data_IF_014071836776
#
_entry.id   IF_014071836776
#
_cell.length_a   1.000
_cell.length_b   1.000
_cell.length_c   1.000
_cell.angle_alpha   90.00
_cell.angle_beta   90.00
_cell.angle_gamma   90.00
#
_symmetry.space_group_name_H-M   'P 1'
#
loop_
_entity.id
_entity.type
_entity.pdbx_description
1 polymer ?
#
# COMPACT_ATOMS: atom_id res chain seq x y z
N UNK A 1 57.10 -41.96 0.59
CA UNK A 1 55.28 -42.19 0.90
C UNK A 1 54.91 -40.89 1.26
N UNK A 2 53.59 -40.65 0.80
CA UNK A 2 53.36 -39.08 1.88
C UNK A 2 52.39 -39.56 2.87
N UNK A 3 52.93 -38.74 3.56
CA UNK A 3 52.28 -38.82 5.10
C UNK A 3 51.41 -38.00 5.17
N UNK A 4 49.64 -39.18 5.02
CA UNK A 4 48.68 -38.92 5.71
C UNK A 4 48.20 -38.15 7.22
N UNK A 5 47.90 -36.63 6.70
CA UNK A 5 47.91 -35.61 7.71
C UNK A 5 46.11 -36.19 8.48
N UNK A 6 46.20 -36.26 10.01
CA UNK A 6 45.04 -36.79 10.62
C UNK A 6 43.91 -35.86 10.37
N UNK A 7 42.95 -36.32 10.43
CA UNK A 7 41.79 -36.07 10.07
C UNK A 7 40.92 -34.54 11.48
N UNK A 8 41.03 -33.09 10.85
CA UNK A 8 41.15 -32.45 11.46
C UNK A 8 39.55 -32.86 12.95
N UNK A 9 39.73 -33.36 13.92
CA UNK A 9 38.22 -33.26 14.55
C UNK A 9 37.59 -32.04 15.22
N UNK A 10 36.38 -32.70 14.07
CA UNK A 10 35.14 -30.96 14.04
C UNK A 10 34.83 -30.36 15.28
N UNK A 11 34.35 -30.07 15.92
CA UNK A 11 34.19 -28.99 17.23
C UNK A 11 32.95 -29.72 17.49
N UNK A 12 32.36 -29.84 18.59
CA UNK A 12 31.29 -30.67 19.27
C UNK A 12 30.28 -29.31 18.98
N UNK A 13 28.55 -29.63 18.47
CA UNK A 13 27.92 -29.03 18.30
C UNK A 13 27.17 -28.38 19.79
N UNK A 14 26.87 -27.16 19.58
CA UNK A 14 26.52 -26.77 21.01
C UNK A 14 25.41 -27.44 21.52
N UNK A 15 25.32 -28.21 22.74
CA UNK A 15 24.27 -28.78 23.17
C UNK A 15 23.01 -28.07 23.35
N UNK A 16 22.11 -27.85 22.49
CA UNK A 16 20.72 -26.92 23.13
C UNK A 16 19.63 -28.04 23.88
N UNK A 17 19.48 -27.18 24.81
CA UNK A 17 18.64 -27.98 26.14
C UNK A 17 17.31 -27.87 26.06
N UNK A 18 16.68 -28.95 25.45
CA UNK A 18 15.25 -29.54 25.47
C UNK A 18 14.53 -29.29 24.06
N UNK A 19 13.32 -29.79 23.23
CA UNK A 19 12.80 -29.27 22.36
C UNK A 19 12.29 -27.82 22.93
N UNK A 20 12.58 -27.51 21.36
CA UNK A 20 11.92 -25.68 21.58
C UNK A 20 10.57 -26.25 21.74
N UNK A 21 9.90 -25.83 22.76
CA UNK A 21 8.71 -25.39 22.70
C UNK A 21 7.61 -24.34 21.59
N UNK A 22 7.79 -24.71 20.50
CA UNK A 22 6.93 -23.57 19.73
C UNK A 22 5.87 -23.29 20.25
N UNK A 23 5.71 -22.44 20.47
CA UNK A 23 4.30 -21.93 21.14
C UNK A 23 4.04 -21.08 19.76
N UNK A 24 2.61 -21.67 19.49
CA UNK A 24 2.13 -21.59 18.18
C UNK A 24 1.66 -20.10 18.71
N UNK A 25 1.75 -19.09 17.90
CA UNK A 25 1.23 -17.22 18.18
C UNK A 25 -0.20 -17.48 18.58
N UNK A 26 -0.36 -16.46 20.18
CA UNK A 26 -1.31 -16.30 20.01
C UNK A 26 -2.19 -15.45 19.28
N UNK A 27 -3.54 -15.86 19.05
CA UNK A 27 -4.21 -15.39 18.26
C UNK A 27 -4.30 -13.67 18.18
N UNK A 28 -4.44 -13.14 17.06
CA UNK A 28 -4.49 -11.62 17.39
C UNK A 28 -5.49 -10.66 17.33
N UNK A 29 -5.71 -10.07 18.70
CA UNK A 29 -7.03 -9.54 19.23
C UNK A 29 -6.67 -7.60 18.87
N UNK A 30 -7.70 -7.16 18.31
CA UNK A 30 -7.41 -5.91 17.46
C UNK A 30 -7.45 -5.09 18.92
N UNK A 31 -8.48 -5.75 20.12
CA UNK A 31 -8.74 -4.82 21.12
C UNK A 31 -7.66 -4.92 22.29
N UNK A 32 -6.80 -6.26 22.10
CA UNK A 32 -5.40 -6.22 23.19
C UNK A 32 -4.47 -5.08 22.20
N UNK A 33 -4.52 -5.22 20.92
CA UNK A 33 -3.21 -4.51 20.30
C UNK A 33 -3.27 -3.25 20.29
N UNK A 34 -4.45 -2.83 20.86
CA UNK A 34 -4.98 -1.31 20.84
C UNK A 34 -4.88 -0.83 22.51
N UNK A 35 -5.04 -1.85 23.84
CA UNK A 35 -5.13 -1.16 24.76
C UNK A 35 -3.23 -1.14 25.49
N UNK A 36 -3.62 -0.10 26.71
CA UNK A 36 -2.20 0.06 27.37
C UNK A 36 -1.12 0.42 27.13
N UNK A 37 -1.35 1.19 25.90
CA UNK A 37 0.06 2.13 25.22
C UNK A 37 0.47 2.53 25.79
N UNK A 38 2.12 3.26 26.31
CA UNK A 38 2.52 3.92 26.98
C UNK A 38 2.32 5.52 26.76
N UNK A 39 2.74 6.50 27.21
CA UNK A 39 2.60 7.79 26.57
C UNK A 39 4.14 7.98 25.00
N UNK A 40 3.50 8.68 24.45
CA UNK A 40 5.31 8.61 23.31
C UNK A 40 5.93 9.63 23.77
N UNK A 41 6.82 9.17 24.28
CA UNK A 41 8.05 10.45 24.13
C UNK A 41 8.10 11.27 23.01
N UNK A 42 8.49 10.77 21.24
CA UNK A 42 8.68 11.01 20.83
C UNK A 42 7.85 9.82 19.31
N UNK A 43 7.23 10.14 18.24
CA UNK A 43 6.96 9.39 17.08
C UNK A 43 7.40 9.56 15.98
N UNK A 44 8.19 8.51 15.62
CA UNK A 44 8.95 8.30 14.36
C UNK A 44 8.59 8.34 13.15
N UNK A 45 8.17 9.09 12.41
CA UNK A 45 7.22 8.72 10.94
C UNK A 45 8.29 7.65 10.22
N UNK A 46 7.36 6.46 9.14
CA UNK A 46 8.44 6.34 8.15
C UNK A 46 7.05 5.57 6.96
N UNK A 47 7.91 4.83 6.21
CA UNK A 47 7.15 4.20 4.89
C UNK A 47 7.90 2.53 5.16
N UNK A 48 6.79 1.73 5.56
CA UNK A 48 7.30 0.44 5.20
C UNK A 48 7.44 -0.24 3.79
N UNK A 49 8.85 -0.18 3.32
CA UNK A 49 9.22 0.15 2.23
C UNK A 49 8.82 -1.68 1.27
N UNK A 50 8.94 -2.28 2.61
CA UNK A 50 8.59 -3.94 2.13
C UNK A 50 7.24 -4.40 1.99
N UNK A 51 6.49 -3.43 2.63
CA UNK A 51 4.59 -3.74 2.89
C UNK A 51 4.10 -2.90 1.80
N UNK A 52 4.90 -1.74 1.23
CA UNK A 52 4.38 -0.19 0.72
C UNK A 52 3.39 -1.10 -0.45
N UNK A 53 2.40 -0.95 -0.42
CA UNK A 53 1.46 -0.70 -1.58
C UNK A 53 0.99 0.58 -2.21
N UNK A 54 1.53 1.34 -3.44
CA UNK A 54 0.86 2.28 -4.24
C UNK A 54 -0.28 1.63 -5.53
N UNK A 55 -1.12 1.60 -5.42
CA UNK A 55 -2.11 0.67 -6.31
C UNK A 55 -3.30 1.92 -6.70
N UNK A 56 -3.41 2.27 -8.28
CA UNK A 56 -4.01 2.46 -8.47
C UNK A 56 -5.26 1.63 -10.04
N UNK A 57 -6.02 1.36 -9.21
CA UNK A 57 -6.55 0.02 -10.12
C UNK A 57 -7.20 0.64 -11.47
N UNK A 58 -6.20 0.06 -12.96
CA UNK A 58 -6.53 0.73 -14.49
C UNK A 58 -7.48 0.13 -15.12
N UNK A 59 -7.94 -1.24 -14.80
CA UNK A 59 -9.48 -1.80 -15.30
C UNK A 59 -10.31 -1.53 -14.96
N UNK A 60 -10.67 -0.79 -14.26
CA UNK A 60 -11.70 0.05 -13.71
C UNK A 60 -11.87 1.30 -14.02
N UNK A 61 -10.28 2.16 -15.33
CA UNK A 61 -10.43 3.30 -15.75
C UNK A 61 -10.90 2.87 -17.23
N UNK A 62 -9.98 2.02 -17.83
CA UNK A 62 -10.27 1.41 -19.46
C UNK A 62 -11.56 0.82 -19.73
N UNK A 63 -12.50 -0.32 -18.28
CA UNK A 63 -13.74 -0.71 -18.77
C UNK A 63 -14.73 0.14 -19.34
N UNK A 64 -14.64 1.62 -18.30
CA UNK A 64 -15.62 2.59 -18.79
C UNK A 64 -15.82 3.31 -19.49
N UNK A 65 -14.53 3.75 -20.44
CA UNK A 65 -14.62 4.84 -21.33
C UNK A 65 -15.15 3.33 -22.58
N UNK A 66 -15.00 2.75 -22.88
CA UNK A 66 -15.15 1.96 -23.48
C UNK A 66 -17.17 1.01 -23.29
N UNK A 67 -17.44 1.46 -22.28
CA UNK A 67 -18.39 0.70 -21.83
C UNK A 67 -20.33 1.88 -22.35
N UNK A 68 -19.66 2.70 -23.27
CA UNK A 68 -21.14 2.86 -23.87
C UNK A 68 -21.35 1.76 -25.36
N UNK A 69 -19.94 0.90 -25.40
CA UNK A 69 -20.40 -0.53 -26.20
C UNK A 69 -20.13 -1.97 -25.72
N UNK A 70 -20.95 -2.33 -24.97
CA UNK A 70 -20.55 -3.50 -25.27
C UNK A 70 -19.81 -4.91 -24.36
N UNK A 71 -20.21 -5.99 -23.83
CA UNK A 71 -19.08 -7.18 -23.30
C UNK A 71 -17.88 -7.53 -23.19
N UNK A 72 -17.82 -8.36 -21.80
CA UNK A 72 -16.91 -8.44 -20.86
C UNK A 72 -15.94 -9.86 -21.86
N UNK A 73 -14.66 -9.36 -21.21
CA UNK A 73 -13.25 -10.69 -21.57
C UNK A 73 -13.18 -10.52 -20.29
N UNK A 74 -13.03 -12.05 -20.19
CA UNK A 74 -11.99 -12.40 -18.86
C UNK A 74 -10.23 -12.30 -19.53
N UNK A 75 -9.74 -11.60 -19.06
CA UNK A 75 -8.24 -11.92 -19.55
C UNK A 75 -6.87 -11.69 -19.00
N UNK A 76 -6.29 -11.87 -17.57
CA UNK A 76 -5.53 -11.52 -16.61
C UNK A 76 -4.04 -11.23 -17.22
N UNK A 77 -4.10 -10.23 -17.18
CA UNK A 77 -2.68 -9.60 -17.52
C UNK A 77 -1.59 -9.90 -15.88
N UNK A 78 -0.50 -10.48 -16.19
CA UNK A 78 0.51 -10.88 -15.48
C UNK A 78 1.45 -10.63 -15.57
N UNK A 79 2.51 -9.56 -13.80
CA UNK A 79 2.72 -8.43 -13.75
C UNK A 79 3.94 -8.23 -14.67
N UNK A 80 3.99 -7.09 -15.08
CA UNK A 80 4.86 -6.53 -16.10
C UNK A 80 5.88 -6.03 -14.06
N UNK A 81 7.12 -7.01 -14.00
CA UNK A 81 8.22 -6.23 -12.92
C UNK A 81 8.84 -7.52 -12.54
N UNK A 82 9.74 -7.59 -13.01
CA UNK A 82 11.27 -8.24 -12.66
C UNK A 82 12.24 -8.63 -13.69
N UNK A 83 12.70 -8.72 -14.81
CA UNK A 83 13.68 -9.59 -15.03
C UNK A 83 14.76 -8.46 -15.54
N UNK A 84 15.52 -7.59 -14.66
CA UNK A 84 16.23 -7.23 -14.98
C UNK A 84 18.07 -7.37 -14.32
N UNK A 85 18.19 -8.47 -14.63
CA UNK A 85 19.45 -9.61 -13.99
C UNK A 85 19.50 -10.31 -15.05
N UNK A 86 21.33 -10.22 -15.65
CA UNK A 86 21.57 -11.35 -16.33
C UNK A 86 21.91 -11.68 -17.54
N UNK A 87 21.84 -10.68 -18.82
CA UNK A 87 22.55 -11.36 -19.55
C UNK A 87 23.09 -10.13 -20.47
N UNK A 88 25.07 -9.88 -20.49
CA UNK A 88 25.35 -8.84 -21.14
C UNK A 88 25.53 -9.20 -22.46
N UNK A 89 25.29 -8.04 -23.37
CA UNK A 89 25.27 -7.87 -24.79
C UNK A 89 25.14 -6.68 -25.44
N UNK A 90 25.89 -6.09 -26.42
CA UNK A 90 25.78 -4.99 -26.99
C UNK A 90 25.47 -5.26 -28.14
N UNK A 91 24.24 -6.34 -28.45
CA UNK A 91 23.25 -5.81 -29.60
C UNK A 91 22.15 -5.92 -28.99
N UNK A 92 21.38 -5.05 -29.90
CA UNK A 92 19.39 -5.56 -29.48
C UNK A 92 19.14 -3.76 -30.24
N UNK A 93 18.89 -3.61 -31.77
CA UNK A 93 18.67 -2.21 -31.55
C UNK A 93 17.03 -2.71 -32.78
N UNK A 94 16.57 -1.83 -32.48
CA UNK A 94 15.14 -1.72 -33.37
C UNK A 94 14.70 -2.88 -34.58
N UNK A 95 13.64 -3.32 -34.67
CA UNK A 95 12.97 -3.31 -35.74
C UNK A 95 11.21 -2.89 -36.00
N UNK A 96 10.70 -2.04 -36.61
CA UNK A 96 9.57 -1.55 -37.43
C UNK A 96 9.23 -2.40 -38.24
N UNK A 97 7.80 -2.82 -38.01
CA UNK A 97 7.21 -3.17 -39.71
C UNK A 97 7.00 -4.13 -40.32
N UNK A 98 6.48 -4.95 -40.84
CA UNK A 98 4.70 -4.53 -41.79
C UNK A 98 3.69 -6.09 -41.40
N UNK A 99 2.60 -5.66 -41.76
CA UNK A 99 1.33 -6.02 -42.86
C UNK A 99 1.75 -7.36 -43.09
N UNK A 100 0.23 -8.06 -42.95
CA UNK A 100 -0.10 -9.53 -43.51
C UNK A 100 -1.90 -8.88 -44.14
N UNK A 101 -2.36 -8.69 -44.94
CA UNK A 101 -3.91 -9.25 -45.06
C UNK A 101 -3.77 -9.86 -45.76
N UNK A 102 -5.72 -11.34 -45.23
CA UNK A 102 -5.35 -12.38 -45.64
C UNK A 102 -6.35 -13.33 -44.97
N UNK A 103 -7.02 -12.63 -44.80
CA UNK A 103 -8.49 -13.22 -43.82
C UNK A 103 -9.79 -12.18 -43.58
N UNK A 104 -10.57 -12.13 -44.77
CA UNK A 104 -11.47 -11.26 -45.39
C UNK A 104 -13.08 -12.07 -45.53
N UNK A 105 -13.63 -11.86 -44.14
CA UNK A 105 -14.67 -12.87 -44.59
C UNK A 105 -15.99 -12.74 -43.33
N UNK A 106 -15.32 -13.02 -42.14
CA UNK A 106 -15.93 -12.78 -41.06
C UNK A 106 -14.64 -12.26 -39.50
N UNK A 107 -14.39 -12.02 -39.66
CA UNK A 107 -13.13 -11.34 -38.70
C UNK A 107 -13.53 -9.48 -39.14
N UNK A 108 -13.99 -8.81 -39.65
CA UNK A 108 -14.06 -7.49 -40.35
C UNK A 108 -14.85 -6.72 -39.17
N UNK A 109 -15.55 -7.38 -38.02
CA UNK A 109 -16.32 -6.70 -37.44
C UNK A 109 -15.61 -7.03 -35.94
N UNK A 110 -15.26 -7.68 -35.57
CA UNK A 110 -14.10 -8.55 -33.97
C UNK A 110 -13.11 -7.89 -34.50
N UNK A 111 -11.97 -7.36 -35.82
CA UNK A 111 -10.61 -6.27 -35.65
C UNK A 111 -10.93 -4.82 -35.46
N UNK A 112 -12.35 -4.35 -36.24
CA UNK A 112 -12.47 -2.91 -35.54
C UNK A 112 -12.84 -2.47 -34.70
N UNK A 113 -13.73 -3.61 -33.63
CA UNK A 113 -13.96 -3.28 -32.28
C UNK A 113 -12.22 -3.58 -31.15
N UNK A 114 -12.08 -4.45 -31.49
CA UNK A 114 -10.64 -5.01 -30.88
C UNK A 114 -9.29 -3.73 -31.29
N UNK A 115 -9.42 -2.86 -31.84
CA UNK A 115 -8.92 -2.28 -32.78
C UNK A 115 -9.26 -0.58 -32.26
N UNK A 116 -10.63 0.13 -32.23
CA UNK A 116 -10.89 0.61 -31.57
C UNK A 116 -11.04 0.92 -30.03
N UNK A 117 -10.44 -0.23 -29.18
CA UNK A 117 -10.71 -0.24 -27.62
C UNK A 117 -9.37 0.33 -27.77
N UNK A 118 -8.46 -0.98 -28.36
CA UNK A 118 -7.04 0.08 -27.42
C UNK A 118 -6.91 1.04 -27.99
N UNK A 119 -7.36 1.68 -29.39
CA UNK A 119 -7.24 3.22 -29.48
C UNK A 119 -7.87 4.15 -28.38
N UNK A 120 -9.01 3.64 -27.91
CA UNK A 120 -9.58 4.28 -26.99
C UNK A 120 -8.80 4.04 -25.45
N UNK A 121 -8.11 3.02 -25.20
CA UNK A 121 -7.69 2.57 -23.90
C UNK A 121 -6.01 3.79 -24.28
N UNK A 122 -5.84 3.75 -24.84
CA UNK A 122 -4.47 4.39 -25.67
C UNK A 122 -4.89 6.01 -25.78
N UNK A 123 -6.00 6.08 -25.96
CA UNK A 123 -6.38 7.73 -26.04
C UNK A 123 -6.91 8.00 -24.36
N UNK A 124 -7.72 7.21 -23.73
CA UNK A 124 -7.78 7.51 -22.14
C UNK A 124 -6.47 7.89 -21.32
N UNK A 125 -5.39 6.60 -21.53
CA UNK A 125 -4.22 6.26 -20.81
C UNK A 125 -3.60 8.08 -21.36
N UNK A 126 -3.26 8.24 -22.37
CA UNK A 126 -2.64 9.77 -22.90
C UNK A 126 -3.34 11.11 -21.63
N UNK A 127 -4.82 10.68 -21.86
CA UNK A 127 -5.50 12.50 -21.46
C UNK A 127 -5.52 11.97 -19.25
N UNK A 128 -5.65 11.07 -18.88
CA UNK A 128 -4.83 11.00 -17.82
C UNK A 128 -3.54 10.61 -17.61
N UNK A 129 -2.62 10.33 -18.09
CA UNK A 129 -0.89 10.13 -17.95
C UNK A 129 -0.83 11.25 -17.05
N UNK A 130 -1.35 12.42 -17.30
CA UNK A 130 -0.75 13.98 -16.42
C UNK A 130 -1.09 14.04 -14.99
N UNK A 131 -2.66 13.54 -14.96
CA UNK A 131 -2.67 13.30 -13.33
C UNK A 131 -2.21 12.40 -12.54
N UNK A 132 -2.27 10.91 -13.31
CA UNK A 132 -1.43 9.91 -12.53
C UNK A 132 0.05 10.21 -11.92
N UNK A 133 0.83 10.46 -12.91
CA UNK A 133 1.55 11.19 -12.88
C UNK A 133 2.17 12.05 -11.69
N UNK A 134 1.11 13.02 -11.04
CA UNK A 134 0.47 13.90 -10.26
C UNK A 134 0.48 13.35 -9.08
N UNK A 135 -0.58 11.94 -8.95
CA UNK A 135 -0.69 11.29 -8.05
C UNK A 135 0.09 10.49 -7.73
N UNK A 136 1.09 9.53 -8.26
CA UNK A 136 2.35 8.83 -8.12
C UNK A 136 3.45 9.94 -7.25
N UNK A 137 3.42 10.91 -7.41
CA UNK A 137 3.92 12.13 -6.77
C UNK A 137 4.16 12.49 -5.58
N UNK A 138 2.65 12.44 -5.78
CA UNK A 138 1.98 13.21 -4.08
C UNK A 138 1.85 11.82 -2.94
N UNK A 139 1.30 10.45 -3.64
CA UNK A 139 2.13 9.52 -3.03
C UNK A 139 3.15 8.33 -2.83
N UNK A 140 4.61 9.09 -3.65
CA UNK A 140 5.80 8.74 -3.10
C UNK A 140 6.10 8.73 -1.65
N UNK A 141 6.68 7.73 -1.29
CA UNK A 141 6.53 7.68 -0.05
C UNK A 141 7.91 8.76 0.61
N UNK A 142 8.75 9.25 -0.04
CA UNK A 142 9.49 10.61 0.91
C UNK A 142 8.74 11.68 0.64
N UNK A 143 7.75 12.12 0.01
CA UNK A 143 6.50 12.99 -0.07
C UNK A 143 5.86 12.87 1.02
N UNK A 144 5.47 11.64 1.52
CA UNK A 144 3.94 11.12 2.18
C UNK A 144 4.99 11.51 3.77
N UNK A 145 6.57 10.78 3.74
CA UNK A 145 7.06 11.14 5.06
C UNK A 145 7.15 12.39 5.50
N UNK A 146 7.30 13.38 4.71
CA UNK A 146 7.41 14.58 4.97
C UNK A 146 5.97 15.42 5.42
N UNK A 147 5.13 15.16 4.79
CA UNK A 147 4.18 14.77 5.17
C UNK A 147 3.79 14.22 6.46
N UNK A 148 3.80 13.75 6.96
CA UNK A 148 3.77 12.70 8.10
C UNK A 148 4.56 13.59 9.50
N UNK A 149 5.67 14.00 9.05
CA UNK A 149 6.88 13.84 9.99
C UNK A 149 5.50 15.68 10.97
N UNK A 150 5.27 16.23 9.76
CA UNK A 150 4.61 17.83 10.59
C UNK A 150 3.71 17.10 11.17
N UNK A 151 2.71 16.23 11.39
CA UNK A 151 1.72 15.77 12.08
C UNK A 151 1.56 14.84 13.33
N UNK A 152 2.66 14.05 13.02
CA UNK A 152 2.75 12.96 14.44
C UNK A 152 3.85 13.88 15.24
N UNK A 153 3.53 15.49 15.59
CA UNK A 153 3.97 15.92 16.97
C UNK A 153 3.89 14.95 18.04
N UNK A 154 4.23 14.73 19.49
CA UNK A 154 3.39 14.05 20.63
C UNK A 154 2.63 15.16 21.00
N UNK A 155 1.67 14.98 21.76
CA UNK A 155 1.23 16.13 22.45
C UNK A 155 2.06 16.39 23.53
N UNK A 156 1.83 17.51 24.45
CA UNK A 156 3.11 17.85 25.15
C UNK A 156 2.18 17.40 26.20
N UNK A 157 3.50 16.72 27.53
CA UNK A 157 3.42 15.67 28.50
C UNK A 157 2.08 16.89 29.10
N UNK A 158 1.14 16.14 30.00
CA UNK A 158 0.34 16.73 30.92
C UNK A 158 1.18 17.64 32.11
N UNK A 159 0.94 18.73 32.08
CA UNK A 159 1.23 19.14 33.34
C UNK A 159 1.49 18.66 34.84
N UNK A 160 2.17 18.40 35.71
CA UNK A 160 2.64 17.46 37.00
C UNK A 160 1.66 17.69 37.40
N UNK A 161 0.56 17.52 37.99
CA UNK A 161 -0.91 17.68 39.09
C UNK A 161 -0.20 17.35 40.45
N UNK A 162 0.69 17.55 40.97
CA UNK A 162 1.10 17.79 42.44
C UNK A 162 1.12 16.34 43.04
N UNK A 163 0.38 15.35 42.50
CA UNK A 163 0.59 14.01 43.12
C UNK A 163 2.27 13.01 42.93
N UNK A 164 3.04 12.25 44.12
CA UNK A 164 4.35 11.87 43.63
C UNK A 164 3.91 11.06 43.70
N UNK A 165 3.06 10.49 42.45
CA UNK A 165 3.04 9.20 42.07
C UNK A 165 4.30 8.90 40.63
N UNK A 166 5.19 8.00 41.19
CA UNK A 166 5.72 7.74 39.60
C UNK A 166 5.38 8.06 38.43
N UNK A 167 5.81 9.50 37.50
CA UNK A 167 5.08 9.37 35.89
C UNK A 167 5.29 8.41 34.83
N UNK A 168 4.19 7.91 34.83
CA UNK A 168 3.99 6.67 33.80
C UNK A 168 4.85 6.75 32.44
N UNK A 169 5.47 5.70 32.01
CA UNK A 169 6.61 5.10 31.38
C UNK A 169 6.39 5.82 29.80
N UNK A 170 7.18 6.71 29.49
CA UNK A 170 7.33 7.41 28.23
C UNK A 170 7.52 6.46 27.46
N UNK A 171 7.66 6.44 25.80
CA UNK A 171 8.07 5.40 25.28
C UNK A 171 8.08 6.08 23.75
N UNK A 172 9.33 5.50 22.82
CA UNK A 172 9.71 5.78 21.44
C UNK A 172 8.34 5.28 20.71
N UNK A 173 7.31 6.05 20.08
CA UNK A 173 6.64 5.17 18.84
C UNK A 173 7.63 5.27 17.61
N UNK A 174 6.78 4.36 16.72
CA UNK A 174 6.72 4.56 15.65
C UNK A 174 5.77 4.12 14.71
N UNK A 175 5.33 5.10 13.75
CA UNK A 175 4.46 4.96 12.49
C UNK A 175 4.97 4.42 11.32
N UNK A 176 4.67 3.39 10.66
CA UNK A 176 4.79 3.29 9.38
C UNK A 176 3.30 3.17 8.19
N UNK A 177 3.70 3.68 7.49
CA UNK A 177 2.62 3.50 6.02
C UNK A 177 2.90 2.48 5.47
N UNK A 178 1.74 1.39 5.35
CA UNK A 178 2.12 0.30 4.72
C UNK A 178 1.34 0.36 3.58
N UNK A 179 -0.22 1.20 3.37
CA UNK A 179 -0.41 1.00 2.32
C UNK A 179 -1.21 2.31 1.81
N UNK A 180 -1.81 3.27 0.19
CA UNK A 180 -2.39 4.14 0.25
C UNK A 180 -2.49 4.17 -1.17
N UNK A 181 -3.74 3.60 -1.13
CA UNK A 181 -4.71 2.97 -2.05
C UNK A 181 -5.83 4.43 -2.82
N UNK A 182 -6.19 4.22 -3.78
CA UNK A 182 -7.27 5.00 -4.65
C UNK A 182 -7.99 4.12 -4.96
N UNK A 183 -9.02 3.99 -3.99
CA UNK A 183 -10.30 2.92 -4.29
C UNK A 183 -11.18 3.40 -4.65
N UNK A 184 -12.23 2.62 -5.46
CA UNK A 184 -13.26 3.05 -6.05
C UNK A 184 -14.61 3.22 -5.08
N UNK A 185 -15.37 4.14 -5.00
CA UNK A 185 -16.38 4.01 -4.18
C UNK A 185 -17.61 3.52 -5.22
N UNK A 186 -18.72 3.50 -4.38
CA UNK A 186 -19.84 2.86 -5.12
C UNK A 186 -20.40 4.10 -6.61
N UNK A 187 -20.49 5.40 -6.29
CA UNK A 187 -20.89 6.00 -6.98
C UNK A 187 -19.35 5.91 -8.53
N UNK A 188 -20.36 5.58 -9.61
CA UNK A 188 -19.59 6.01 -10.79
C UNK A 188 -18.30 7.47 -10.62
N UNK A 189 -16.82 7.21 -11.66
CA UNK A 189 -16.02 7.89 -11.18
C UNK A 189 -15.79 8.65 -9.79
N UNK A 190 -16.03 8.15 -8.74
CA UNK A 190 -15.78 8.48 -7.40
C UNK A 190 -15.08 7.67 -6.71
N UNK A 191 -13.94 8.13 -6.22
CA UNK A 191 -12.62 7.29 -5.52
C UNK A 191 -12.41 8.07 -4.21
N UNK A 192 -12.01 7.17 -3.14
CA UNK A 192 -11.85 7.76 -1.80
C UNK A 192 -10.21 7.05 -1.55
N UNK A 193 -9.40 7.53 -0.96
CA UNK A 193 -7.73 7.39 -0.13
C UNK A 193 -7.83 6.20 0.82
N UNK A 194 -7.56 4.75 0.51
CA UNK A 194 -8.02 3.92 1.84
C UNK A 194 -6.48 4.17 2.23
N UNK A 195 -6.03 4.22 3.79
CA UNK A 195 -4.95 4.74 3.90
C UNK A 195 -3.87 3.61 5.13
N UNK A 196 -3.73 2.68 5.19
CA UNK A 196 -3.08 1.47 6.16
C UNK A 196 -1.95 1.92 6.85
N UNK A 197 -1.46 1.88 7.90
CA UNK A 197 -0.47 2.45 9.06
C UNK A 197 -0.31 0.82 10.08
N UNK A 198 0.95 0.78 10.66
CA UNK A 198 1.79 0.00 11.09
C UNK A 198 2.06 1.16 12.23
N UNK A 199 1.71 0.97 13.57
CA UNK A 199 2.14 1.50 15.16
C UNK A 199 2.75 0.50 15.78
N UNK A 200 4.19 1.12 15.97
CA UNK A 200 4.97 -0.04 17.32
C UNK A 200 5.86 1.17 18.22
N UNK A 201 5.69 0.36 19.64
CA UNK A 201 6.06 0.69 20.61
C UNK A 201 7.21 -0.33 21.25
N UNK A 202 7.97 -0.24 22.43
CA UNK A 202 8.48 -1.51 23.06
C UNK A 202 7.35 -2.86 23.65
N UNK A 203 7.41 -4.14 22.93
CA UNK A 203 6.69 -4.91 23.12
C UNK A 203 5.13 -4.59 22.55
N UNK A 204 4.73 -3.96 21.60
CA UNK A 204 3.45 -3.59 21.21
C UNK A 204 3.50 -3.30 19.88
N UNK A 205 2.76 -3.85 18.83
CA UNK A 205 2.08 -3.46 17.62
C UNK A 205 0.67 -3.28 17.59
N UNK A 206 0.15 -2.55 16.59
CA UNK A 206 -0.70 -2.23 16.16
C UNK A 206 -0.93 -1.70 14.59
N UNK A 207 -1.82 -2.17 14.10
CA UNK A 207 -2.40 -2.13 12.79
C UNK A 207 -3.74 -1.67 12.71
N UNK A 208 -3.88 -0.49 11.81
CA UNK A 208 -5.04 0.40 11.70
C UNK A 208 -5.45 0.93 9.78
N UNK A 209 -6.57 0.68 9.71
CA UNK A 209 -6.75 1.19 8.26
C UNK A 209 -7.92 2.16 8.31
N UNK A 210 -7.50 3.31 7.70
CA UNK A 210 -9.04 3.84 7.21
C UNK A 210 -9.17 3.65 5.89
N UNK A 211 -10.75 2.65 5.80
CA UNK A 211 -11.43 2.41 4.50
C UNK A 211 -12.07 3.38 3.79
N UNK A 212 -12.19 3.13 2.30
CA UNK A 212 -13.17 3.50 1.64
C UNK A 212 -14.45 2.82 1.45
N UNK A 213 -15.74 3.50 1.61
CA UNK A 213 -16.74 3.14 1.99
C UNK A 213 -17.27 2.49 0.78
N UNK A 214 -17.89 1.05 0.97
CA UNK A 214 -18.30 0.04 0.09
C UNK A 214 -17.74 0.04 -1.10
N UNK A 215 -16.09 0.05 -1.07
CA UNK A 215 -15.04 0.08 -1.88
C UNK A 215 -14.75 -1.47 -2.49
N UNK A 216 -15.14 -1.34 -4.09
CA UNK A 216 -15.51 -2.62 -4.91
C UNK A 216 -13.95 -3.39 -4.69
N UNK A 217 -14.36 -4.26 -4.62
CA UNK A 217 -13.33 -5.36 -4.07
C UNK A 217 -12.22 -5.71 -5.41
N UNK A 218 -11.42 -5.43 -5.57
CA UNK A 218 -10.37 -5.46 -6.65
C UNK A 218 -9.35 -6.48 -6.17
N UNK A 219 -9.25 -7.63 -7.33
CA UNK A 219 -8.56 -9.19 -7.21
C UNK A 219 -7.18 -8.56 -7.45
N UNK A 220 -7.10 -7.53 -8.19
CA UNK A 220 -5.48 -7.15 -8.27
C UNK A 220 -5.03 -6.70 -7.10
N UNK A 221 -5.35 -6.39 -5.65
CA UNK A 221 -4.79 -5.82 -4.67
C UNK A 221 -4.46 -7.24 -3.75
N UNK A 222 -2.93 -7.21 -3.12
CA UNK A 222 -3.06 -8.29 -2.19
C UNK A 222 -4.25 -8.22 -0.72
N UNK A 223 -4.97 -6.86 -0.45
CA UNK A 223 -5.53 -6.32 0.48
C UNK A 223 -6.92 -5.62 -0.18
N UNK A 224 -7.80 -6.61 -1.32
CA UNK A 224 -8.96 -5.92 -1.75
C UNK A 224 -10.22 -5.65 -0.67
N UNK A 225 -10.04 -6.11 0.85
CA UNK A 225 -10.43 -5.81 1.90
C UNK A 225 -9.60 -5.38 3.01
N UNK A 226 -9.85 -5.00 4.15
CA UNK A 226 -9.10 -4.69 5.56
C UNK A 226 -8.80 -6.21 5.92
N UNK A 227 -8.02 -6.58 6.25
CA UNK A 227 -7.27 -7.43 7.06
C UNK A 227 -8.07 -7.31 8.42
N UNK A 228 -8.36 -8.84 8.69
CA UNK A 228 -8.90 -8.90 9.97
C UNK A 228 -8.00 -8.93 11.44
N UNK A 229 -7.21 -8.53 11.23
CA UNK A 229 -5.99 -8.12 12.26
C UNK A 229 -6.07 -6.44 12.13
N UNK A 230 -6.50 -5.73 11.13
CA UNK A 230 -6.67 -4.42 10.87
C UNK A 230 -7.66 -3.62 11.73
N UNK A 231 -7.33 -3.02 13.04
CA UNK A 231 -8.12 -2.11 13.44
C UNK A 231 -8.98 -0.49 12.58
N UNK A 232 -10.46 -0.58 12.49
CA UNK A 232 -10.73 0.84 11.75
C UNK A 232 -9.96 2.25 12.76
N UNK A 233 -9.55 2.82 11.86
CA UNK A 233 -9.15 4.06 12.23
C UNK A 233 -9.72 5.58 11.42
N UNK A 234 -10.65 6.50 12.15
CA UNK A 234 -11.14 7.85 11.64
C UNK A 234 -12.09 7.82 10.87
N UNK A 235 -12.96 6.53 10.55
CA UNK A 235 -14.51 6.67 9.93
C UNK A 235 -13.57 6.14 8.61
N UNK A 236 -14.92 6.35 7.78
CA UNK A 236 -14.61 6.00 6.27
C UNK A 236 -13.67 7.10 5.49
N UNK A 237 -13.03 7.04 4.85
CA UNK A 237 -12.64 8.03 3.68
C UNK A 237 -13.52 8.41 2.75
N UNK A 238 -13.21 9.95 2.39
CA UNK A 238 -13.95 10.71 1.50
C UNK A 238 -14.03 10.37 0.07
N UNK A 239 -15.62 10.31 -0.41
CA UNK A 239 -15.53 10.02 -1.81
C UNK A 239 -15.62 10.90 -2.63
N UNK A 240 -15.10 10.97 -3.59
CA UNK A 240 -14.59 12.82 -4.48
C UNK A 240 -14.41 12.23 -5.85
N UNK A 241 -15.25 13.21 -6.71
CA UNK A 241 -14.80 12.53 -8.20
C UNK A 241 -13.42 12.73 -8.58
N UNK A 242 -12.86 11.88 -9.82
CA UNK A 242 -11.08 11.51 -9.89
C UNK A 242 -10.65 13.02 -10.09
N UNK A 243 -11.65 13.93 -10.97
CA UNK A 243 -10.94 15.31 -11.10
C UNK A 243 -10.85 16.05 -10.73
N UNK A 244 -11.13 15.57 -9.22
CA UNK A 244 -10.47 16.17 -7.87
C UNK A 244 -9.55 16.23 -7.41
N UNK A 245 -8.65 14.91 -7.41
CA UNK A 245 -7.82 14.69 -7.17
C UNK A 245 -6.47 15.09 -8.63
N UNK A 246 -7.13 15.13 -9.60
CA UNK A 246 -6.36 15.27 -10.48
C UNK A 246 -6.08 17.24 -10.15
N UNK A 247 -6.51 17.89 -9.94
CA UNK A 247 -6.73 19.56 -9.81
C UNK A 247 -5.15 19.82 -9.78
N UNK A 248 -4.52 20.74 -10.05
CA UNK A 248 -3.56 20.75 -9.21
C UNK A 248 -3.68 21.70 -7.61
N UNK A 249 -4.98 22.31 -8.09
CA UNK A 249 -5.04 23.43 -6.46
C UNK A 249 -5.63 22.24 -5.58
N UNK A 250 -5.62 21.01 -5.76
CA UNK A 250 -6.36 20.06 -4.73
C UNK A 250 -4.85 18.44 -4.20
N UNK A 251 -3.92 19.05 -5.34
CA UNK A 251 -2.39 18.03 -4.98
C UNK A 251 -2.12 18.07 -3.49
N UNK A 252 -2.63 18.19 -2.17
CA UNK A 252 -2.73 17.72 -1.23
C UNK A 252 -3.42 16.71 -0.59
N UNK A 253 -4.87 16.63 -1.35
CA UNK A 253 -5.99 15.76 -1.17
C UNK A 253 -5.34 14.40 -0.61
N UNK A 254 -4.55 13.51 -1.24
CA UNK A 254 -4.25 12.41 -1.12
C UNK A 254 -3.30 12.53 0.84
N UNK A 255 -2.47 13.60 0.58
CA UNK A 255 -1.55 13.75 2.00
C UNK A 255 -2.36 14.03 3.51
N UNK A 256 -3.66 14.72 2.96
CA UNK A 256 -4.34 15.00 4.21
C UNK A 256 -5.74 13.88 4.27
N UNK A 257 -6.10 12.65 3.42
CA UNK A 257 -6.24 11.42 3.94
C UNK A 257 -5.56 10.93 4.64
N UNK A 258 -4.08 10.32 4.44
CA UNK A 258 -2.87 9.88 5.35
C UNK A 258 -2.92 10.55 6.45
N UNK A 259 -2.46 12.15 6.51
CA UNK A 259 -2.59 12.29 7.57
C UNK A 259 -3.90 12.55 8.86
N UNK A 260 -4.92 12.43 7.87
CA UNK A 260 -6.83 12.38 9.00
C UNK A 260 -6.71 10.86 9.43
N UNK A 261 -5.86 9.60 8.44
CA UNK A 261 -5.89 8.14 9.12
C UNK A 261 -5.17 8.11 10.02
N UNK A 262 -3.69 8.90 9.74
CA UNK A 262 -2.35 8.42 11.09
C UNK A 262 -2.85 9.15 12.05
N UNK A 263 -3.87 10.64 12.15
CA UNK A 263 -3.76 11.24 13.25
C UNK A 263 -5.22 10.50 14.09
N UNK A 264 -6.07 9.50 13.57
CA UNK A 264 -7.32 8.95 13.60
C UNK A 264 -6.48 7.89 14.61
N UNK A 265 -5.96 6.97 13.90
CA UNK A 265 -4.63 5.50 14.68
C UNK A 265 -4.38 5.91 16.04
N UNK A 266 -3.79 7.58 15.88
CA UNK A 266 -2.68 7.96 17.18
C UNK A 266 -3.95 8.34 18.40
N UNK A 267 -4.82 9.14 17.81
CA UNK A 267 -5.55 9.34 18.73
C UNK A 267 -6.68 8.16 19.17
N UNK A 268 -6.74 7.11 18.68
CA UNK A 268 -7.13 5.53 19.12
C UNK A 268 -6.20 4.68 20.23
N UNK A 269 -4.62 5.13 20.15
CA UNK A 269 -3.70 4.80 20.74
C UNK A 269 -3.80 5.35 22.20
N UNK A 270 -3.86 6.27 21.67
CA UNK A 270 -4.19 7.94 23.08
C UNK A 270 -5.09 7.09 23.97
N UNK A 271 -6.63 6.93 23.53
CA UNK A 271 -7.61 6.69 24.33
C UNK A 271 -7.93 5.89 25.28
N UNK A 272 -6.81 4.97 24.56
CA UNK A 272 -6.98 3.14 25.25
C UNK A 272 -6.56 3.39 26.21
N UNK A 273 -5.20 3.86 26.97
CA UNK A 273 -4.76 3.87 28.20
C UNK A 273 -5.17 3.83 29.04
#
# INVERSE_FOLDING_TARGET
>A
APVADPPAARPPLPAFPGPQRTALAAPFSIAEAQRGWPAPARIEPGTDRTAWQAAINWEDFASRAGSRGTFGVAGGIASVGMQAGASGGPYGALFALPFFAGALGVAALGGVVAGAEAIHRGQVQRDWRPCLEGLAAQAAPEALERHLAGTVTPPPPPAPSGRRGAAPPVAMWQVRLTRVVLRQCREAGHYGVEVGTLWSAPGREARFVRPVAQATPSPSLTWSQPAPWEGAAGGEADCRPLADYCRPENASLVAQEVMAATTAARDLLLQSR
#
